data_IF_232461537440
#
_entry.id   IF_232461537440
#
_cell.length_a   1.000
_cell.length_b   1.000
_cell.length_c   1.000
_cell.angle_alpha   90.00
_cell.angle_beta   90.00
_cell.angle_gamma   90.00
#
_symmetry.space_group_name_H-M   'P 1'
#
loop_
_entity.id
_entity.type
_entity.pdbx_description
1 polymer ?
#
# COMPACT_ATOMS: atom_id res chain seq x y z
N UNK A 1 14.61 1.29 -11.19
CA UNK A 1 14.43 0.15 -11.09
C UNK A 1 14.02 -0.19 -9.46
N UNK A 2 12.99 -0.97 -10.14
CA UNK A 2 11.76 -1.53 -8.61
C UNK A 2 12.17 -2.13 -7.47
N UNK A 3 13.53 -2.96 -7.67
CA UNK A 3 14.18 -3.90 -6.73
C UNK A 3 15.28 -3.31 -6.27
N UNK A 4 15.21 -3.69 -5.60
CA UNK A 4 16.61 -3.71 -4.68
C UNK A 4 17.88 -4.67 -4.56
N UNK A 5 18.83 -5.29 -5.00
CA UNK A 5 19.87 -5.88 -4.78
C UNK A 5 20.82 -6.12 -4.01
N UNK A 6 21.33 -6.90 -2.76
CA UNK A 6 22.84 -6.66 -2.38
C UNK A 6 23.80 -5.87 -3.00
N UNK A 7 24.49 -5.48 -2.50
CA UNK A 7 25.84 -4.37 -3.16
C UNK A 7 26.57 -5.11 -4.18
N UNK A 8 26.99 -6.35 -3.71
CA UNK A 8 27.61 -7.43 -4.83
C UNK A 8 27.30 -8.03 -6.24
N UNK A 9 25.49 -7.81 -5.48
CA UNK A 9 24.92 -8.60 -6.81
C UNK A 9 24.80 -7.03 -8.08
N UNK A 10 24.52 -5.98 -7.45
CA UNK A 10 24.14 -5.05 -7.84
C UNK A 10 25.24 -4.59 -8.65
N UNK A 11 26.34 -4.59 -7.93
CA UNK A 11 27.77 -4.26 -8.81
C UNK A 11 27.77 -5.53 -9.91
N UNK A 12 27.50 -6.67 -9.79
CA UNK A 12 27.40 -7.43 -10.94
C UNK A 12 26.57 -7.50 -12.19
N UNK A 13 25.54 -6.73 -11.73
CA UNK A 13 24.29 -6.08 -12.48
C UNK A 13 25.25 -5.08 -13.52
N UNK A 14 25.70 -3.77 -12.82
CA UNK A 14 26.27 -2.76 -13.25
C UNK A 14 27.56 -3.31 -14.41
N UNK A 15 28.10 -4.06 -13.97
CA UNK A 15 29.24 -4.74 -14.54
C UNK A 15 28.27 -6.18 -15.93
N UNK A 16 27.82 -5.88 -15.83
CA UNK A 16 27.11 -6.85 -17.14
C UNK A 16 27.05 -8.30 -16.81
N UNK A 17 27.73 -8.87 -15.41
CA UNK A 17 27.52 -10.15 -14.80
C UNK A 17 26.88 -11.13 -14.67
N UNK A 18 25.18 -10.12 -14.30
CA UNK A 18 24.27 -10.56 -14.33
C UNK A 18 22.96 -9.62 -14.88
N UNK A 19 22.09 -10.28 -15.51
CA UNK A 19 21.34 -9.76 -16.36
C UNK A 19 19.74 -9.95 -15.21
N UNK A 20 18.75 -8.76 -15.17
CA UNK A 20 17.36 -8.81 -14.51
C UNK A 20 16.98 -9.69 -14.88
N UNK A 21 15.40 -10.32 -14.34
CA UNK A 21 15.17 -11.57 -15.18
C UNK A 21 13.79 -10.36 -15.39
N UNK A 22 12.88 -10.09 -16.63
CA UNK A 22 12.33 -10.33 -17.38
C UNK A 22 10.74 -10.58 -17.60
N UNK A 23 9.66 -10.29 -16.91
CA UNK A 23 8.41 -10.64 -17.79
C UNK A 23 7.88 -11.00 -18.64
N UNK A 24 7.03 -11.61 -19.10
CA UNK A 24 7.05 -11.57 -20.70
C UNK A 24 6.17 -10.05 -21.56
N UNK A 25 5.84 -9.44 -20.55
CA UNK A 25 5.70 -7.64 -20.47
C UNK A 25 6.22 -6.59 -20.45
N UNK A 26 7.83 -7.17 -20.00
CA UNK A 26 9.44 -6.61 -20.13
C UNK A 26 9.67 -5.82 -18.56
N UNK A 27 8.70 -6.54 -17.98
CA UNK A 27 8.66 -5.60 -16.48
C UNK A 27 10.32 -6.83 -15.54
N UNK A 28 10.64 -5.68 -15.18
CA UNK A 28 11.99 -6.62 -14.48
C UNK A 28 11.12 -7.13 -13.37
N UNK A 29 11.92 -8.71 -12.76
CA UNK A 29 11.41 -9.16 -12.07
C UNK A 29 12.36 -9.22 -10.89
N UNK A 30 12.56 -9.83 -9.55
CA UNK A 30 13.00 -9.62 -8.17
C UNK A 30 13.91 -10.49 -7.89
N UNK A 31 14.52 -11.60 -9.61
CA UNK A 31 15.62 -11.76 -9.64
C UNK A 31 16.40 -11.53 -11.17
N UNK A 32 17.93 -12.55 -10.63
CA UNK A 32 18.85 -11.87 -11.57
C UNK A 32 19.34 -13.14 -12.52
N UNK A 33 19.94 -13.48 -13.22
CA UNK A 33 20.76 -14.36 -13.85
C UNK A 33 22.10 -14.04 -14.43
N UNK A 34 22.87 -15.42 -14.13
CA UNK A 34 24.19 -15.45 -14.90
C UNK A 34 24.05 -14.78 -16.38
N UNK A 35 24.47 -13.57 -16.59
CA UNK A 35 25.08 -13.07 -18.51
C UNK A 35 25.91 -14.09 -18.92
N UNK A 36 26.73 -14.66 -18.58
CA UNK A 36 27.59 -15.25 -19.35
C UNK A 36 28.58 -16.54 -18.84
N UNK A 37 28.62 -17.65 -19.46
CA UNK A 37 29.66 -18.59 -18.88
C UNK A 37 28.97 -19.86 -18.80
N UNK A 38 29.39 -20.47 -17.91
CA UNK A 38 29.02 -22.04 -17.90
C UNK A 38 27.75 -21.79 -17.14
N UNK A 39 27.29 -21.13 -16.25
CA UNK A 39 26.24 -20.99 -15.41
C UNK A 39 25.55 -19.46 -16.42
N UNK A 40 25.48 -19.50 -17.68
CA UNK A 40 24.64 -18.57 -18.25
C UNK A 40 23.24 -18.98 -18.18
N UNK A 41 22.23 -18.18 -17.89
CA UNK A 41 21.00 -18.32 -17.85
C UNK A 41 20.69 -18.88 -16.90
N UNK A 42 20.94 -19.57 -15.84
CA UNK A 42 20.87 -20.25 -14.57
C UNK A 42 20.32 -18.64 -13.70
N UNK A 43 19.43 -18.94 -12.71
CA UNK A 43 19.54 -18.10 -11.31
C UNK A 43 20.28 -17.52 -10.45
N UNK A 44 20.54 -16.61 -10.27
CA UNK A 44 21.71 -16.07 -9.62
C UNK A 44 21.72 -15.36 -8.06
N UNK A 45 20.42 -14.66 -8.14
CA UNK A 45 19.89 -13.87 -6.74
C UNK A 45 18.50 -14.00 -7.17
N UNK A 46 17.89 -13.21 -5.70
CA UNK A 46 17.15 -12.67 -5.48
C UNK A 46 17.23 -11.28 -5.30
N UNK A 47 16.09 -10.51 -5.01
CA UNK A 47 16.58 -8.77 -4.44
C UNK A 47 16.19 -9.27 -3.09
N UNK A 48 16.70 -8.04 -2.26
CA UNK A 48 16.53 -8.24 -0.82
C UNK A 48 15.79 -7.25 -0.24
N UNK A 49 14.90 -6.48 -1.15
CA UNK A 49 14.22 -5.57 -0.92
C UNK A 49 13.64 -4.80 -2.20
N UNK A 50 12.59 -4.00 -2.29
CA UNK A 50 11.81 -3.42 -3.84
C UNK A 50 12.02 -1.49 -3.21
N UNK A 51 12.69 -1.34 -4.19
CA UNK A 51 12.87 0.18 -4.69
C UNK A 51 11.99 1.06 -4.86
N UNK A 52 10.71 1.10 -4.01
CA UNK A 52 10.22 2.08 -3.82
C UNK A 52 10.86 3.48 -4.59
N UNK A 53 9.78 4.57 -5.20
CA UNK A 53 10.79 5.89 -5.70
C UNK A 53 11.24 6.80 -4.74
N UNK A 54 10.58 6.13 -3.14
CA UNK A 54 11.52 6.46 -2.05
C UNK A 54 11.82 5.92 -1.08
N UNK A 55 13.30 5.70 -1.61
CA UNK A 55 14.89 5.04 -1.17
C UNK A 55 15.22 4.48 0.22
N UNK A 56 14.76 5.47 1.39
CA UNK A 56 14.10 4.57 2.71
C UNK A 56 13.23 3.87 3.27
N UNK A 57 12.11 4.36 2.78
CA UNK A 57 10.93 3.25 4.10
C UNK A 57 10.73 2.07 3.29
N UNK A 58 10.90 1.49 2.18
CA UNK A 58 10.11 0.27 1.35
C UNK A 58 11.56 -0.75 2.00
N UNK A 59 12.39 -0.39 2.00
CA UNK A 59 13.70 -1.26 2.52
C UNK A 59 13.57 -1.89 3.71
N UNK A 60 12.73 -1.07 4.58
CA UNK A 60 13.17 -1.35 5.96
C UNK A 60 11.28 -2.13 6.58
N UNK A 61 10.62 -2.37 5.81
CA UNK A 61 8.82 -2.93 5.68
C UNK A 61 8.04 -2.92 6.81
N UNK A 62 8.17 -1.54 6.52
CA UNK A 62 7.28 -0.42 7.54
C UNK A 62 5.73 -0.54 6.81
N UNK A 63 5.82 -0.97 6.03
CA UNK A 63 4.43 -0.96 5.59
C UNK A 63 3.59 -2.60 5.04
N UNK A 64 2.63 -2.97 6.37
CA UNK A 64 1.74 -4.18 5.97
C UNK A 64 1.60 -4.54 4.92
N UNK A 65 1.44 -3.89 3.44
CA UNK A 65 0.93 -4.02 2.53
C UNK A 65 2.01 -4.39 1.73
N UNK A 66 3.35 -4.52 2.42
CA UNK A 66 4.59 -4.75 1.32
C UNK A 66 5.40 -6.51 2.07
N UNK A 67 4.98 -6.42 3.49
CA UNK A 67 5.20 -7.27 3.71
C UNK A 67 5.59 -8.85 3.65
N UNK A 68 3.96 -8.77 3.31
CA UNK A 68 3.89 -10.18 2.60
C UNK A 68 4.31 -10.45 0.91
N UNK A 69 4.13 -9.49 -0.15
CA UNK A 69 5.11 -9.41 -1.17
C UNK A 69 6.70 -9.83 -1.26
N UNK A 70 7.34 -9.09 0.27
CA UNK A 70 8.80 -9.46 0.34
C UNK A 70 8.90 -10.98 0.83
N UNK A 71 8.07 -11.88 1.23
CA UNK A 71 8.35 -12.90 1.46
C UNK A 71 7.98 -13.69 0.31
N UNK A 72 6.74 -13.23 -0.62
CA UNK A 72 6.30 -14.01 -1.32
C UNK A 72 7.88 -13.97 -2.79
N UNK A 73 8.16 -13.04 -3.13
CA UNK A 73 9.68 -13.56 -3.87
C UNK A 73 11.13 -13.90 -3.33
N UNK A 74 11.05 -14.74 -2.40
CA UNK A 74 12.19 -15.15 -1.64
C UNK A 74 12.34 -16.68 -2.28
N UNK A 75 13.10 -16.96 -3.23
CA UNK A 75 12.68 -18.31 -4.05
C UNK A 75 12.97 -19.85 -3.02
N UNK A 76 13.21 -19.69 -1.50
CA UNK A 76 13.67 -20.86 -1.29
C UNK A 76 13.04 -21.44 0.62
N UNK A 77 12.37 -22.67 0.32
CA UNK A 77 11.32 -23.09 1.90
C UNK A 77 12.25 -23.57 2.74
N UNK A 78 13.54 -23.10 3.07
CA UNK A 78 13.57 -22.91 4.11
C UNK A 78 14.56 -21.43 4.74
N UNK A 79 14.26 -20.71 3.81
CA UNK A 79 14.24 -18.79 4.23
C UNK A 79 13.02 -18.42 4.67
N UNK A 80 11.68 -19.13 4.01
CA UNK A 80 10.37 -19.08 4.82
C UNK A 80 10.70 -18.84 6.18
N UNK A 81 11.47 -19.80 6.85
CA UNK A 81 11.15 -19.15 8.39
C UNK A 81 11.27 -17.78 8.84
N UNK A 82 12.63 -17.51 8.73
CA UNK A 82 12.82 -16.37 9.39
C UNK A 82 12.71 -14.98 8.71
N UNK A 83 12.08 -15.52 7.46
CA UNK A 83 11.49 -14.11 6.64
C UNK A 83 10.11 -13.92 7.10
N UNK A 84 9.17 -15.18 7.40
CA UNK A 84 8.24 -15.24 7.67
C UNK A 84 7.80 -14.70 9.02
N UNK A 85 8.41 -14.91 9.69
CA UNK A 85 8.51 -14.60 11.38
C UNK A 85 9.11 -13.24 11.24
N UNK A 86 9.31 -12.12 10.21
CA UNK A 86 10.18 -10.78 10.31
C UNK A 86 8.57 -10.08 9.57
N UNK A 87 7.92 -10.34 8.66
CA UNK A 87 6.92 -10.10 7.89
C UNK A 87 5.60 -10.26 8.66
N UNK A 88 5.57 -10.97 9.58
CA UNK A 88 4.57 -11.45 10.52
C UNK A 88 4.47 -10.42 11.72
N UNK A 89 5.93 -10.46 12.33
CA UNK A 89 6.20 -8.78 13.11
C UNK A 89 5.80 -7.50 12.71
N UNK A 90 5.90 -7.55 11.56
CA UNK A 90 5.62 -6.18 10.74
C UNK A 90 4.30 -5.71 10.28
N UNK A 91 3.16 -7.27 9.68
CA UNK A 91 1.90 -6.86 9.33
C UNK A 91 1.15 -7.26 10.71
N UNK A 92 1.63 -7.50 12.23
CA UNK A 92 0.86 -7.23 13.00
C UNK A 92 1.67 -5.76 14.13
N UNK A 93 3.03 -5.38 13.98
CA UNK A 93 2.56 -3.78 14.43
C UNK A 93 2.23 -3.19 13.56
N UNK A 94 2.04 -3.27 12.35
CA UNK A 94 1.22 -2.21 11.58
C UNK A 94 -0.19 -2.24 11.80
N UNK A 95 -0.92 -3.27 11.70
CA UNK A 95 -2.74 -3.32 11.93
C UNK A 95 -2.79 -2.73 13.58
N UNK A 96 -2.09 -3.03 14.06
CA UNK A 96 -2.07 -2.59 15.72
C UNK A 96 -1.63 -0.73 15.87
N UNK A 97 -0.86 -0.47 14.89
CA UNK A 97 -0.94 1.19 14.68
C UNK A 97 -1.62 1.79 14.07
N UNK A 98 -2.47 0.93 12.97
CA UNK A 98 -3.46 1.51 12.25
C UNK A 98 -4.91 1.30 13.52
N UNK A 99 -5.34 0.26 13.58
CA UNK A 99 -5.96 0.34 14.46
C UNK A 99 -5.87 1.64 15.25
N UNK A 100 -4.76 1.40 16.19
CA UNK A 100 -4.93 2.58 17.03
C UNK A 100 -5.15 4.01 16.65
N UNK A 101 -4.61 4.21 15.61
CA UNK A 101 -5.02 5.72 14.78
C UNK A 101 -6.63 6.01 14.22
N UNK A 102 -7.30 4.79 14.31
CA UNK A 102 -8.75 4.61 14.22
C UNK A 102 -9.02 5.17 15.40
N UNK A 103 -8.75 4.86 16.27
CA UNK A 103 -9.01 4.94 18.16
C UNK A 103 -8.56 6.80 18.31
N UNK A 104 -7.97 7.09 17.57
CA UNK A 104 -7.35 8.98 17.58
C UNK A 104 -8.84 9.86 17.00
N UNK A 105 -9.01 9.25 15.65
CA UNK A 105 -9.91 9.98 15.13
C UNK A 105 -11.71 9.77 15.05
N UNK A 106 -11.64 8.24 15.48
CA UNK A 106 -13.29 7.89 16.22
C UNK A 106 -14.49 8.00 15.79
N UNK A 107 -15.19 7.67 16.34
CA UNK A 107 -16.43 7.62 15.37
C UNK A 107 -17.23 8.79 15.46
N UNK A 108 -17.73 9.38 14.21
CA UNK A 108 -18.20 10.84 13.54
C UNK A 108 -17.17 11.54 12.58
N UNK A 109 -17.45 13.00 12.92
CA UNK A 109 -16.90 13.77 11.79
C UNK A 109 -15.28 13.73 12.86
N UNK A 110 -14.35 13.65 12.01
CA UNK A 110 -12.63 13.82 12.51
C UNK A 110 -12.44 15.27 12.29
N UNK A 111 -12.47 15.99 13.69
CA UNK A 111 -11.61 17.25 14.05
C UNK A 111 -10.63 17.07 13.33
N UNK A 112 -10.35 18.55 12.69
CA UNK A 112 -9.08 18.59 12.07
C UNK A 112 -7.29 18.28 13.00
N UNK A 113 -7.37 18.56 14.01
CA UNK A 113 -6.54 18.33 15.16
C UNK A 113 -6.21 16.78 15.16
N UNK A 114 -7.29 16.03 15.52
CA UNK A 114 -7.00 14.76 15.47
C UNK A 114 -6.55 13.68 13.98
N UNK A 115 -7.03 14.63 12.89
CA UNK A 115 -6.21 14.23 11.43
C UNK A 115 -4.85 14.51 11.22
N UNK A 116 -4.26 15.76 11.84
CA UNK A 116 -2.92 16.30 11.76
C UNK A 116 -2.55 15.13 12.82
N UNK A 117 -2.44 14.74 14.02
CA UNK A 117 -2.29 13.55 15.03
C UNK A 117 -1.75 12.18 13.94
N UNK A 118 -2.53 11.80 13.43
CA UNK A 118 -2.41 10.62 12.48
C UNK A 118 -2.68 10.34 11.25
N UNK A 119 -1.74 12.15 11.05
CA UNK A 119 -1.43 11.89 9.25
C UNK A 119 -0.22 10.68 8.96
N UNK A 120 0.29 10.78 7.49
CA UNK A 120 1.34 9.55 7.00
C UNK A 120 2.39 9.85 8.33
N UNK A 121 2.52 11.10 8.30
CA UNK A 121 4.16 10.25 8.52
C UNK A 121 4.01 10.16 9.74
N UNK A 122 3.38 10.80 10.86
CA UNK A 122 2.83 10.46 12.42
C UNK A 122 2.74 9.09 12.14
N UNK A 123 1.54 8.22 11.10
CA UNK A 123 1.56 7.05 11.10
C UNK A 123 3.03 5.81 10.94
N UNK A 124 4.02 6.51 9.86
CA UNK A 124 5.21 6.27 9.65
C UNK A 124 5.89 6.16 11.08
N UNK A 125 6.07 6.98 12.26
CA UNK A 125 6.99 7.45 12.82
C UNK A 125 6.46 6.60 13.94
N UNK A 126 5.01 6.20 14.34
CA UNK A 126 4.43 5.42 15.12
C UNK A 126 5.25 3.93 14.78
N UNK A 127 4.91 3.66 13.53
CA UNK A 127 5.28 2.37 12.76
C UNK A 127 6.79 1.46 13.45
N UNK A 128 7.81 2.65 13.19
CA UNK A 128 9.42 2.39 13.31
C UNK A 128 9.41 2.38 14.42
N UNK A 129 8.78 3.59 15.44
CA UNK A 129 8.58 3.41 17.27
C UNK A 129 8.22 2.39 17.80
N UNK A 130 7.36 1.59 17.19
CA UNK A 130 6.96 0.11 17.47
C UNK A 130 7.87 -0.93 16.95
N UNK A 131 8.38 -0.71 15.82
CA UNK A 131 9.71 -1.80 15.46
C UNK A 131 11.10 -1.61 16.09
N UNK A 132 11.00 -0.11 16.52
CA UNK A 132 11.96 -0.36 17.60
C UNK A 132 11.61 -0.47 18.78
N UNK A 133 10.57 -0.93 19.09
CA UNK A 133 10.66 -1.83 20.63
C UNK A 133 10.23 -0.31 21.94
N UNK A 134 10.13 0.98 21.32
CA UNK A 134 10.03 1.89 22.02
C UNK A 134 8.54 2.35 22.51
N UNK A 135 7.84 1.53 21.70
CA UNK A 135 6.11 1.63 22.13
C UNK A 135 5.62 0.45 21.95
N UNK A 136 5.14 -0.04 23.10
CA UNK A 136 4.11 -1.53 23.19
C UNK A 136 2.94 -1.32 23.14
N UNK A 137 2.44 -2.54 22.08
CA UNK A 137 1.41 -2.81 21.60
C UNK A 137 0.72 -3.89 22.69
N UNK A 138 -0.35 -2.76 23.24
CA UNK A 138 -1.32 -4.12 24.15
C UNK A 138 -2.62 -4.34 23.23
N UNK A 139 -3.13 -5.54 23.47
CA UNK A 139 -4.27 -5.78 22.82
C UNK A 139 -4.39 -5.32 21.14
N UNK A 140 -3.72 -5.23 20.83
CA UNK A 140 -3.90 -4.01 18.94
C UNK A 140 -3.65 -2.65 19.12
N UNK A 141 -4.03 -2.31 20.47
CA UNK A 141 -3.89 -0.74 20.42
C UNK A 141 -2.36 -0.59 21.23
N UNK A 142 -1.81 0.68 20.70
CA UNK A 142 -0.82 1.45 21.25
C UNK A 142 -1.62 2.64 22.45
N UNK A 143 -0.47 2.96 23.56
CA UNK A 143 -1.16 3.83 24.28
C UNK A 143 -0.91 4.96 23.50
N UNK A 144 -1.34 5.57 23.03
CA UNK A 144 -1.90 6.79 22.39
C UNK A 144 -1.54 8.55 23.25
N UNK A 145 -2.03 8.09 24.66
CA UNK A 145 -1.97 9.41 25.33
C UNK A 145 -0.30 9.43 25.48
N UNK A 146 0.65 8.24 25.96
CA UNK A 146 2.53 8.36 25.62
C UNK A 146 2.78 8.88 24.03
N UNK A 147 2.44 7.98 23.18
CA UNK A 147 2.95 8.18 22.05
C UNK A 147 3.00 9.56 21.51
N UNK A 148 1.88 10.20 21.93
CA UNK A 148 0.93 11.41 21.36
C UNK A 148 1.49 12.81 22.51
N UNK A 149 1.70 12.43 23.15
CA UNK A 149 2.26 13.42 24.44
C UNK A 149 2.76 14.57 24.04
N UNK A 150 3.52 14.86 22.83
CA UNK A 150 3.79 16.19 22.37
C UNK A 150 3.30 16.86 21.40
N UNK A 151 2.17 16.38 21.08
CA UNK A 151 1.24 16.94 20.17
C UNK A 151 -0.02 17.50 20.63
N UNK A 152 0.00 18.32 22.20
CA UNK A 152 -0.61 19.41 22.92
C UNK A 152 -1.73 18.55 23.27
N UNK A 153 -2.21 19.36 24.37
CA UNK A 153 -3.18 18.94 25.72
C UNK A 153 -4.82 18.85 25.04
N UNK A 154 -5.03 19.69 24.16
CA UNK A 154 -6.16 19.49 23.46
C UNK A 154 -6.32 18.17 22.49
N UNK A 155 -5.66 17.69 21.82
CA UNK A 155 -5.59 16.47 21.15
C UNK A 155 -5.61 15.48 22.60
N UNK A 156 -4.96 15.22 23.74
CA UNK A 156 -4.68 14.57 24.50
C UNK A 156 -6.62 14.22 25.23
N UNK A 157 -7.29 15.70 25.96
CA UNK A 157 -8.27 15.70 25.75
C UNK A 157 -9.23 14.56 25.02
N UNK A 158 -8.96 15.09 23.60
CA UNK A 158 -10.01 14.75 22.44
C UNK A 158 -9.84 13.20 22.37
N UNK A 159 -8.74 12.50 22.85
CA UNK A 159 -8.11 10.66 22.87
C UNK A 159 -9.17 10.46 24.30
N UNK A 160 -9.21 11.36 25.15
CA UNK A 160 -9.96 11.11 26.48
C UNK A 160 -11.12 10.95 26.74
N UNK A 161 -11.68 12.04 25.83
CA UNK A 161 -13.09 11.84 25.66
C UNK A 161 -13.67 10.61 24.51
N UNK A 162 -13.00 10.26 23.68
CA UNK A 162 -13.19 9.76 22.25
C UNK A 162 -13.09 8.20 23.20
N UNK A 163 -11.93 7.85 24.49
CA UNK A 163 -11.96 6.61 24.50
C UNK A 163 -13.35 6.20 25.93
N UNK A 164 -14.29 7.68 26.32
CA UNK A 164 -15.54 7.30 27.31
C UNK A 164 -16.65 6.77 26.24
N UNK A 165 -16.90 7.61 25.13
CA UNK A 165 -17.76 6.61 24.30
C UNK A 165 -18.29 5.69 24.57
N UNK A 166 -19.46 4.83 23.89
CA UNK A 166 -20.26 3.98 24.45
C UNK A 166 -19.98 2.75 23.00
N UNK A 167 -20.35 3.76 21.68
CA UNK A 167 -20.14 3.75 20.60
C UNK A 167 -18.62 3.00 19.98
N UNK A 168 -17.85 3.79 20.49
CA UNK A 168 -16.51 3.50 20.14
C UNK A 168 -15.61 2.26 21.05
N UNK A 169 -16.19 2.24 22.81
CA UNK A 169 -16.26 0.83 22.98
C UNK A 169 -16.23 -0.51 22.80
N UNK A 170 -17.95 -0.22 22.18
CA UNK A 170 -18.40 -1.36 21.31
C UNK A 170 -17.34 -1.77 20.38
N UNK A 171 -17.12 -0.67 19.34
CA UNK A 171 -16.56 -0.87 18.06
C UNK A 171 -14.49 -1.79 18.53
N UNK A 172 -14.17 -1.03 19.61
CA UNK A 172 -12.57 -1.02 20.35
C UNK A 172 -12.93 -2.61 20.95
N UNK A 173 -13.98 -2.96 21.65
CA UNK A 173 -14.12 -4.68 22.14
C UNK A 173 -14.04 -6.00 21.19
N UNK A 174 -14.74 -5.25 19.68
CA UNK A 174 -14.76 -5.86 18.33
C UNK A 174 -13.38 -6.24 18.01
N UNK A 175 -12.84 -4.80 17.98
CA UNK A 175 -11.85 -5.11 17.27
C UNK A 175 -10.18 -5.16 18.04
N UNK A 176 -10.20 -5.56 19.48
CA UNK A 176 -9.84 -6.38 20.58
C UNK A 176 -9.78 -7.89 19.99
N UNK A 177 -10.96 -8.26 20.17
CA UNK A 177 -11.16 -9.77 19.40
C UNK A 177 -10.98 -10.15 18.09
N UNK A 178 -11.02 -9.68 17.13
CA UNK A 178 -10.60 -9.55 15.91
C UNK A 178 -8.69 -9.56 15.55
N UNK A 179 -8.47 -8.78 16.18
CA UNK A 179 -6.89 -8.45 16.14
C UNK A 179 -5.91 -9.64 17.17
N UNK A 180 -6.90 -10.18 18.29
CA UNK A 180 -6.69 -11.51 18.91
C UNK A 180 -6.61 -12.93 18.23
N UNK A 181 -7.46 -12.93 17.20
CA UNK A 181 -7.40 -13.82 15.94
C UNK A 181 -6.80 -13.59 15.09
N UNK A 182 -6.38 -12.37 14.40
CA UNK A 182 -5.16 -12.18 13.61
C UNK A 182 -4.06 -12.38 14.09
N UNK A 183 -3.28 -11.87 15.22
CA UNK A 183 -2.16 -12.35 15.81
C UNK A 183 -2.21 -13.79 16.39
N UNK A 184 -3.19 -14.75 16.89
CA UNK A 184 -2.96 -16.10 16.75
C UNK A 184 -2.72 -16.74 15.70
N UNK A 185 -3.39 -16.33 14.38
CA UNK A 185 -3.07 -16.52 12.77
C UNK A 185 -1.63 -16.93 13.03
N UNK A 186 -1.11 -15.12 13.10
CA UNK A 186 -0.09 -15.03 12.47
C UNK A 186 1.28 -15.76 13.40
N UNK A 187 0.90 -16.51 14.67
CA UNK A 187 1.47 -17.16 15.53
C UNK A 187 1.29 -18.57 14.83
N UNK A 188 -0.02 -19.13 14.30
CA UNK A 188 0.09 -20.21 13.79
C UNK A 188 0.99 -20.25 12.21
N UNK A 189 1.14 -19.23 11.48
CA UNK A 189 2.47 -19.04 10.47
C UNK A 189 3.55 -19.12 10.71
N UNK A 190 3.74 -18.97 11.93
CA UNK A 190 5.42 -18.79 12.43
C UNK A 190 5.62 -20.34 12.98
N UNK A 191 4.55 -21.05 13.45
CA UNK A 191 4.89 -21.91 13.76
C UNK A 191 4.91 -23.07 12.70
N UNK A 192 3.99 -23.04 11.78
CA UNK A 192 4.04 -23.46 10.22
C UNK A 192 5.47 -23.41 9.30
N UNK A 193 6.02 -22.78 9.90
CA UNK A 193 7.28 -22.10 9.06
C UNK A 193 8.62 -22.91 9.59
N UNK A 194 8.07 -23.62 10.82
CA UNK A 194 9.24 -24.60 11.45
C UNK A 194 9.11 -25.93 10.87
N UNK A 195 7.63 -26.46 10.68
CA UNK A 195 7.40 -27.78 10.48
C UNK A 195 8.01 -28.66 9.12
N UNK A 196 8.51 -29.53 9.14
CA UNK A 196 9.26 -30.55 8.12
C UNK A 196 7.82 -31.14 7.98
N UNK A 197 6.98 -31.65 8.31
CA UNK A 197 6.14 -32.57 7.95
C UNK A 197 4.94 -31.38 7.06
N UNK A 198 4.67 -32.13 5.72
CA UNK A 198 4.45 -31.14 4.77
C UNK A 198 2.48 -31.09 5.17
N UNK A 199 2.15 -32.46 5.48
CA UNK A 199 0.78 -32.59 6.14
C UNK A 199 0.49 -31.09 7.51
N UNK A 200 1.22 -31.84 8.08
CA UNK A 200 0.91 -31.22 9.30
C UNK A 200 1.09 -29.33 9.35
N UNK A 201 2.00 -29.07 8.52
CA UNK A 201 2.25 -27.70 7.73
C UNK A 201 1.23 -27.18 7.25
N UNK A 202 0.65 -27.85 5.96
CA UNK A 202 -0.62 -27.48 5.97
C UNK A 202 -1.79 -27.48 6.55
N UNK A 203 -1.71 -28.36 7.60
CA UNK A 203 -3.19 -28.03 8.45
C UNK A 203 -3.32 -26.88 9.21
N UNK A 204 -1.76 -26.56 9.53
CA UNK A 204 -1.67 -24.97 10.49
C UNK A 204 -1.76 -23.68 9.72
N UNK A 205 -1.44 -23.88 8.17
CA UNK A 205 -1.21 -22.97 7.38
C UNK A 205 -2.84 -22.72 7.28
N UNK A 206 -3.60 -23.62 6.87
CA UNK A 206 -5.24 -23.82 6.66
C UNK A 206 -6.18 -23.47 8.21
N UNK A 207 -5.58 -23.93 9.09
CA UNK A 207 -5.97 -22.93 10.41
C UNK A 207 -5.79 -21.71 10.50
N UNK A 208 -4.81 -21.26 10.30
CA UNK A 208 -4.51 -19.53 10.68
C UNK A 208 -5.16 -19.11 9.48
N UNK A 209 -5.52 -19.86 8.25
CA UNK A 209 -5.92 -18.31 7.72
C UNK A 209 -7.74 -18.94 7.82
N UNK A 210 -7.99 -19.88 8.55
CA UNK A 210 -9.21 -19.61 9.07
C UNK A 210 -9.56 -18.79 9.83
N UNK A 211 -8.70 -18.53 10.71
CA UNK A 211 -8.68 -17.32 12.24
C UNK A 211 -8.46 -16.65 10.90
N UNK A 212 -7.70 -15.63 10.46
CA UNK A 212 -7.67 -14.88 9.49
C UNK A 212 -8.52 -14.70 8.65
N UNK A 213 -9.82 -15.80 7.86
CA UNK A 213 -11.12 -14.89 7.76
C UNK A 213 -12.26 -14.50 8.91
N UNK A 214 -12.10 -15.07 9.81
CA UNK A 214 -13.09 -14.99 11.14
C UNK A 214 -12.42 -13.48 12.12
N UNK A 215 -11.05 -12.98 11.59
CA UNK A 215 -10.35 -11.86 11.68
C UNK A 215 -11.15 -10.97 10.46
N UNK A 216 -10.68 -11.12 9.82
CA UNK A 216 -11.37 -10.19 8.04
C UNK A 216 -13.01 -9.60 8.05
N UNK A 217 -13.78 -10.86 9.02
CA UNK A 217 -15.07 -10.12 8.61
C UNK A 217 -15.50 -9.35 9.85
N UNK A 218 -14.45 -9.43 11.10
CA UNK A 218 -15.03 -8.32 12.17
C UNK A 218 -14.45 -7.18 11.90
N UNK A 219 -13.20 -6.86 11.02
CA UNK A 219 -12.74 -5.60 10.77
C UNK A 219 -13.70 -5.03 8.98
N UNK A 220 -14.36 -5.91 8.36
CA UNK A 220 -14.85 -5.72 7.30
C UNK A 220 -16.67 -5.67 7.73
N UNK A 221 -16.55 -5.29 8.86
CA UNK A 221 -18.12 -5.07 9.34
C UNK A 221 -18.50 -4.30 9.11
N UNK A 222 -19.69 -4.09 7.76
CA UNK A 222 -20.31 -2.82 7.28
C UNK A 222 -20.83 -2.11 8.57
N UNK A 223 -21.39 -2.72 9.51
CA UNK A 223 -22.19 -2.07 10.84
C UNK A 223 -21.56 -1.20 11.59
N UNK A 224 -19.97 -1.89 11.32
CA UNK A 224 -18.91 -1.33 12.35
C UNK A 224 -18.22 0.19 11.31
N UNK A 225 -18.83 0.31 10.11
CA UNK A 225 -18.13 0.77 9.21
C UNK A 225 -19.22 2.31 8.81
N UNK A 226 -20.42 2.12 9.43
CA UNK A 226 -21.47 3.05 9.50
C UNK A 226 -21.22 4.45 10.26
N UNK A 227 -21.37 5.37 9.83
CA UNK A 227 -21.20 6.62 11.13
C UNK A 227 -19.54 7.02 11.91
N UNK A 228 -18.74 6.60 11.14
CA UNK A 228 -17.35 6.63 10.98
C UNK A 228 -16.78 7.50 9.95
N UNK A 229 -16.16 8.86 10.58
CA UNK A 229 -15.60 9.55 9.59
C UNK A 229 -14.52 8.88 7.94
N UNK A 230 -14.66 9.56 7.00
CA UNK A 230 -13.80 8.97 5.81
C UNK A 230 -12.44 8.72 6.28
N UNK A 231 -11.24 8.87 7.18
CA UNK A 231 -10.62 9.13 7.71
C UNK A 231 -10.34 7.57 8.68
N UNK A 232 -11.35 7.46 9.66
CA UNK A 232 -11.18 6.10 10.11
C UNK A 232 -11.72 5.34 9.23
N UNK A 233 -12.52 5.33 8.20
CA UNK A 233 -12.55 4.31 7.14
C UNK A 233 -11.68 3.76 6.42
N UNK A 234 -10.71 5.03 6.01
CA UNK A 234 -9.60 4.49 5.26
C UNK A 234 -8.59 3.74 6.35
N UNK A 235 -8.25 4.08 7.26
CA UNK A 235 -7.47 3.66 8.41
C UNK A 235 -8.12 2.17 8.75
N UNK A 236 -9.54 1.45 8.42
CA UNK A 236 -9.87 0.43 8.76
C UNK A 236 -9.84 -0.20 7.73
N UNK A 237 -9.97 -0.10 6.30
CA UNK A 237 -9.42 -0.58 5.38
C UNK A 237 -8.04 -0.50 5.36
N UNK A 238 -7.07 0.45 5.28
CA UNK A 238 -6.11 -0.49 5.51
C UNK A 238 -5.39 -2.02 6.42
N UNK A 239 -6.23 -1.77 7.28
CA UNK A 239 -6.46 -3.23 8.27
C UNK A 239 -6.91 -4.40 7.04
N UNK A 240 -8.02 -4.09 6.94
CA UNK A 240 -8.71 -5.24 5.93
C UNK A 240 -7.46 -5.76 5.02
N UNK A 241 -7.03 -4.75 4.23
CA UNK A 241 -6.59 -5.33 3.01
C UNK A 241 -4.85 -5.54 3.40
N UNK A 242 -4.50 -5.33 4.76
CA UNK A 242 -3.50 -6.35 5.19
C UNK A 242 -3.89 -7.16 5.74
N UNK A 243 -5.30 -7.80 6.47
CA UNK A 243 -5.92 -9.43 6.86
C UNK A 243 -5.42 -9.96 5.19
N UNK A 244 -6.34 -9.26 4.01
CA UNK A 244 -6.46 -9.90 3.10
C UNK A 244 -4.97 -10.63 2.12
N UNK A 245 -4.05 -9.53 2.30
CA UNK A 245 -2.28 -9.76 2.09
C UNK A 245 -1.95 -11.38 3.20
N UNK A 246 -2.40 -11.51 4.10
CA UNK A 246 -1.80 -12.25 5.34
C UNK A 246 -2.85 -13.62 4.29
N UNK A 247 -3.88 -13.28 3.94
CA UNK A 247 -4.75 -14.64 3.56
C UNK A 247 -4.21 -14.79 1.73
N UNK A 248 -3.63 -14.10 1.32
CA UNK A 248 -2.61 -14.61 -0.05
C UNK A 248 -1.30 -15.06 0.41
N UNK A 249 -1.07 -14.89 1.12
CA UNK A 249 0.60 -15.50 1.82
C UNK A 249 0.22 -16.75 2.14
N UNK A 250 -0.91 -17.31 2.85
CA UNK A 250 -1.10 -18.71 3.28
C UNK A 250 -1.41 -19.72 1.91
N UNK A 251 -2.17 -19.02 0.97
CA UNK A 251 -1.70 -19.73 -0.25
C UNK A 251 -1.02 -20.34 -0.87
N UNK A 252 0.18 -18.85 -1.32
CA UNK A 252 1.34 -18.52 -1.49
C UNK A 252 2.14 -19.70 -0.56
N UNK A 253 2.10 -19.87 0.78
CA UNK A 253 3.11 -21.03 1.76
C UNK A 253 2.54 -22.17 1.68
N UNK A 254 1.30 -22.61 0.65
CA UNK A 254 1.20 -24.00 0.61
C UNK A 254 1.07 -24.10 -1.20
N UNK A 255 1.72 -23.02 -1.91
CA UNK A 255 2.14 -23.23 -3.42
C UNK A 255 0.73 -23.29 -4.25
N UNK A 256 -0.31 -22.78 -3.81
CA UNK A 256 -1.32 -22.50 -4.50
C UNK A 256 -1.91 -21.06 -5.50
N UNK A 257 -0.54 -20.93 -6.42
CA UNK A 257 0.06 -19.95 -6.84
C UNK A 257 -1.46 -18.93 -8.21
N UNK A 258 -2.45 -19.90 -8.29
CA UNK A 258 -3.96 -19.55 -9.00
C UNK A 258 -4.61 -19.23 -7.71
N UNK A 259 -4.96 -19.22 -6.92
CA UNK A 259 -5.34 -18.43 -5.67
C UNK A 259 -5.17 -17.20 -5.21
N UNK A 260 -3.23 -17.11 -5.45
CA UNK A 260 -2.68 -15.86 -4.79
C UNK A 260 -3.07 -15.35 -5.73
N UNK A 261 -3.04 -15.56 -7.48
CA UNK A 261 -3.54 -14.24 -8.46
C UNK A 261 -4.77 -13.84 -7.94
N UNK A 262 -5.59 -14.25 -7.94
CA UNK A 262 -7.04 -14.61 -7.42
C UNK A 262 -7.64 -13.26 -6.29
N UNK A 263 -6.50 -13.49 -5.34
CA UNK A 263 -6.68 -12.78 -4.08
C UNK A 263 -5.91 -11.36 -4.61
N UNK A 264 -4.71 -11.25 -5.55
CA UNK A 264 -4.26 -10.11 -5.36
C UNK A 264 -4.96 -9.53 -6.69
N UNK A 265 -5.84 -9.75 -7.24
CA UNK A 265 -6.38 -9.00 -8.32
C UNK A 265 -8.24 -8.72 -7.65
N UNK A 266 -8.20 -9.33 -6.79
CA UNK A 266 -9.37 -8.86 -5.80
C UNK A 266 -8.89 -7.94 -4.78
N UNK A 267 -7.89 -7.81 -4.48
CA UNK A 267 -7.40 -6.90 -3.46
C UNK A 267 -6.60 -5.39 -4.10
N UNK A 268 -6.34 -5.80 -5.16
CA UNK A 268 -6.25 -4.25 -6.26
C UNK A 268 -7.36 -3.74 -6.44
N UNK A 269 -8.69 -4.29 -6.66
CA UNK A 269 -9.77 -3.91 -6.83
C UNK A 269 -10.33 -3.04 -5.95
N UNK A 270 -10.39 -3.70 -4.70
CA UNK A 270 -11.08 -3.41 -3.57
C UNK A 270 -10.29 -2.04 -2.86
N UNK A 271 -9.02 -1.95 -2.93
CA UNK A 271 -8.17 -1.05 -2.08
C UNK A 271 -8.48 0.31 -3.68
N UNK A 272 -8.91 0.22 -4.64
CA UNK A 272 -9.33 1.30 -5.77
C UNK A 272 -10.35 1.73 -5.06
N UNK A 273 -11.64 1.05 -4.95
CA UNK A 273 -12.99 0.74 -5.09
C UNK A 273 -12.94 1.84 -3.52
N UNK A 274 -12.37 1.32 -2.58
CA UNK A 274 -12.16 1.70 -1.35
C UNK A 274 -11.52 3.34 -1.19
N UNK A 275 -10.68 3.69 -1.88
CA UNK A 275 -9.82 5.17 -2.14
C UNK A 275 -10.90 5.86 -2.80
N UNK A 276 -11.57 5.02 -4.02
CA UNK A 276 -12.62 6.18 -4.66
C UNK A 276 -13.87 6.70 -3.84
N UNK A 277 -14.15 5.36 -3.03
CA UNK A 277 -15.26 6.21 -2.25
C UNK A 277 -14.61 7.37 -1.21
N UNK A 278 -13.88 6.87 -0.05
CA UNK A 278 -13.13 7.81 0.39
C UNK A 278 -12.91 9.53 -0.03
N UNK A 279 -12.13 9.59 -1.56
CA UNK A 279 -12.09 10.25 -2.01
C UNK A 279 -13.18 11.42 -2.63
N UNK A 280 -14.28 10.33 -2.53
CA UNK A 280 -15.11 11.43 -3.05
C UNK A 280 -16.32 11.49 -1.89
N UNK A 281 -16.10 11.60 -0.64
CA UNK A 281 -16.88 11.09 0.37
C UNK A 281 -15.63 13.21 0.91
N UNK A 282 -14.72 13.28 0.56
CA UNK A 282 -14.31 14.23 0.68
C UNK A 282 -15.20 15.60 0.49
N UNK A 283 -15.36 16.25 1.68
CA UNK A 283 -16.42 17.91 1.74
C UNK A 283 -15.21 18.79 1.49
N UNK A 284 -14.24 18.85 2.89
CA UNK A 284 -13.73 20.15 3.28
C UNK A 284 -12.33 20.33 3.05
N UNK A 285 -11.97 21.09 2.36
CA UNK A 285 -10.50 21.58 1.62
C UNK A 285 -9.33 21.37 2.41
N UNK A 286 -9.55 21.53 3.88
CA UNK A 286 -8.45 21.05 4.93
C UNK A 286 -8.28 19.61 5.24
N UNK A 287 -9.15 18.93 4.78
CA UNK A 287 -8.88 17.29 4.81
C UNK A 287 -8.00 16.72 3.83
N UNK A 288 -7.73 17.63 2.43
CA UNK A 288 -6.65 16.73 1.59
C UNK A 288 -5.36 17.16 2.18
N UNK A 289 -5.05 17.88 3.58
CA UNK A 289 -4.06 17.60 4.06
C UNK A 289 -3.63 16.40 4.74
N UNK A 290 -4.79 15.41 4.58
CA UNK A 290 -4.43 13.91 5.23
C UNK A 290 -4.49 13.20 4.00
N UNK A 291 -5.28 13.33 2.78
CA UNK A 291 -5.93 12.05 2.39
C UNK A 291 -4.92 12.72 1.48
N UNK A 292 -4.12 13.70 0.82
CA UNK A 292 -3.36 13.28 -0.61
C UNK A 292 -2.31 12.85 -0.25
N UNK A 293 -1.48 12.38 0.51
CA UNK A 293 -0.09 12.52 1.07
C UNK A 293 -0.23 10.79 1.13
N UNK A 294 -1.58 10.29 2.03
CA UNK A 294 -2.00 9.01 2.12
C UNK A 294 -2.79 8.09 0.58
N UNK A 295 -3.82 8.34 -0.06
CA UNK A 295 -3.85 7.92 -0.88
C UNK A 295 -2.74 8.11 -2.43
N UNK A 296 -2.04 8.99 -2.23
CA UNK A 296 -0.58 9.02 -3.36
C UNK A 296 0.30 7.94 -2.88
N UNK A 297 0.42 7.32 -1.39
CA UNK A 297 1.17 6.98 -1.11
C UNK A 297 0.56 5.15 -1.10
N UNK A 298 -0.82 4.79 -1.12
CA UNK A 298 -1.44 3.80 -1.83
C UNK A 298 -1.12 3.38 -3.08
N UNK A 299 -1.31 4.28 -3.77
CA UNK A 299 -1.02 4.38 -5.00
C UNK A 299 0.25 4.01 -5.30
N UNK A 300 1.47 4.48 -4.89
CA UNK A 300 2.96 4.69 -5.26
C UNK A 300 3.66 3.58 -4.79
N UNK A 301 2.97 3.08 -3.80
CA UNK A 301 3.90 2.27 -2.86
C UNK A 301 2.90 0.95 -3.07
N UNK A 302 1.61 0.58 -2.59
CA UNK A 302 0.95 -0.33 -1.93
C UNK A 302 0.21 -0.75 -3.09
N UNK A 303 -0.45 0.00 -4.10
CA UNK A 303 -0.95 -0.85 -5.12
C UNK A 303 0.34 -1.03 -6.54
N UNK A 304 1.45 -0.66 -6.45
CA UNK A 304 2.73 -1.12 -6.96
C UNK A 304 3.39 -1.98 -6.31
N UNK A 305 3.21 -2.54 -5.22
CA UNK A 305 3.72 -3.39 -4.27
C UNK A 305 2.99 -4.38 -4.83
N UNK A 306 1.43 -4.97 -4.73
CA UNK A 306 0.72 -5.41 -5.14
C UNK A 306 0.59 -6.34 -6.63
N UNK A 307 1.38 -5.42 -7.87
CA UNK A 307 1.05 -5.49 -8.97
C UNK A 307 2.48 -6.08 -9.33
N UNK A 308 3.63 -5.93 -8.31
CA UNK A 308 5.21 -6.85 -8.32
C UNK A 308 4.64 -8.38 -8.24
N UNK A 309 4.17 -8.46 -7.11
CA UNK A 309 3.59 -9.63 -6.26
C UNK A 309 2.87 -10.21 -7.69
N UNK A 310 1.54 -9.95 -7.87
CA UNK A 310 0.96 -10.54 -9.23
C UNK A 310 2.04 -10.51 -9.98
N UNK A 311 2.96 -9.53 -10.73
CA UNK A 311 3.63 -9.87 -11.52
C UNK A 311 4.60 -11.29 -11.47
N UNK A 312 5.34 -11.77 -10.27
CA UNK A 312 5.97 -12.69 -9.91
C UNK A 312 5.44 -13.49 -9.66
N UNK A 313 3.87 -13.59 -9.83
CA UNK A 313 2.87 -14.73 -9.28
C UNK A 313 2.93 -15.06 -10.81
N UNK A 314 2.40 -14.46 -11.50
CA UNK A 314 2.45 -14.50 -12.77
C UNK A 314 3.27 -15.24 -13.50
N UNK A 315 4.56 -14.64 -13.16
CA UNK A 315 6.03 -15.69 -14.13
C UNK A 315 6.19 -16.77 -13.02
N UNK A 316 6.09 -17.18 -12.24
CA UNK A 316 6.63 -18.54 -10.95
C UNK A 316 5.43 -19.68 -11.57
N UNK A 317 4.15 -19.25 -12.01
CA UNK A 317 3.51 -20.53 -13.00
C UNK A 317 3.97 -20.42 -14.17
N UNK A 318 4.89 -19.89 -14.75
CA UNK A 318 5.28 -19.95 -16.24
C UNK A 318 6.51 -21.30 -16.83
N UNK A 319 7.43 -21.26 -15.26
CA UNK A 319 8.57 -21.71 -15.01
C UNK A 319 8.02 -23.14 -15.21
N UNK A 320 9.55 -23.95 -16.04
CA UNK A 320 9.58 -25.38 -16.54
C UNK A 320 9.90 -26.01 -14.62
N UNK A 321 9.71 -27.43 -15.09
CA UNK A 321 10.35 -28.18 -13.76
C UNK A 321 11.53 -27.78 -13.51
N UNK A 322 13.11 -27.78 -14.25
CA UNK A 322 13.95 -27.56 -14.89
C UNK A 322 14.67 -25.82 -13.85
N UNK A 323 13.54 -25.00 -14.56
CA UNK A 323 13.44 -24.09 -13.47
C UNK A 323 13.22 -23.40 -12.13
N UNK A 324 12.15 -24.19 -11.51
CA UNK A 324 11.77 -24.57 -10.38
C UNK A 324 12.79 -25.09 -9.59
N UNK A 325 13.40 -26.42 -10.67
CA UNK A 325 14.74 -26.96 -9.23
C UNK A 325 15.55 -26.37 -9.53
N UNK A 326 15.99 -25.02 -10.09
CA UNK A 326 17.14 -24.11 -10.03
C UNK A 326 16.95 -23.20 -9.09
N UNK A 327 15.81 -22.76 -9.17
CA UNK A 327 15.12 -21.83 -7.67
C UNK A 327 15.03 -22.42 -6.41
N UNK A 328 15.07 -23.66 -6.32
CA UNK A 328 14.98 -24.32 -5.12
C UNK A 328 16.25 -24.86 -5.15
N UNK A 329 17.48 -24.59 -5.42
CA UNK A 329 18.62 -25.06 -5.44
C UNK A 329 19.70 -23.80 -5.17
N UNK A 330 19.42 -22.40 -5.51
CA UNK A 330 19.69 -21.28 -5.33
C UNK A 330 19.80 -21.61 -3.40
N UNK A 331 20.89 -21.75 -2.81
CA UNK A 331 21.08 -22.04 -1.11
C UNK A 331 22.16 -20.87 -1.13
N UNK A 332 21.17 -20.27 0.58
CA UNK A 332 21.58 -18.63 0.60
C UNK A 332 22.76 -18.94 1.77
N UNK A 333 23.76 -19.62 1.41
CA UNK A 333 24.99 -20.04 2.16
C UNK A 333 25.76 -18.38 2.09
N UNK A 334 25.84 -17.70 1.43
CA UNK A 334 26.70 -16.67 0.44
C UNK A 334 26.11 -15.46 0.99
N UNK A 335 24.80 -15.39 1.28
CA UNK A 335 24.21 -14.08 1.44
C UNK A 335 24.09 -13.84 3.32
N UNK A 336 24.03 -14.73 4.17
CA UNK A 336 23.56 -14.20 5.25
C UNK A 336 24.58 -13.42 6.48
N UNK A 337 26.57 -13.44 5.81
CA UNK A 337 27.05 -13.15 6.13
C UNK A 337 27.67 -11.52 5.92
N UNK A 338 26.24 -11.42 4.72
CA UNK A 338 26.51 -9.53 4.23
C UNK A 338 25.44 -8.67 4.58
N UNK A 339 24.20 -9.42 4.75
CA UNK A 339 23.01 -8.44 5.25
C UNK A 339 23.34 -8.43 6.59
N UNK A 340 23.98 -8.86 7.64
CA UNK A 340 24.56 -8.42 8.89
C UNK A 340 25.20 -7.22 8.86
N UNK A 341 25.38 -6.94 8.18
CA UNK A 341 26.42 -5.39 7.90
C UNK A 341 25.77 -4.48 7.14
N UNK A 342 25.23 -4.87 6.85
CA UNK A 342 24.28 -3.52 6.10
C UNK A 342 23.46 -2.77 7.50
N UNK A 343 24.33 -1.76 7.59
CA UNK A 343 23.88 -0.89 8.54
C UNK A 343 22.31 0.02 7.79
N UNK A 344 21.39 -0.35 8.61
CA UNK A 344 20.46 0.74 8.55
C UNK A 344 20.61 1.73 8.18
N UNK A 345 19.84 2.62 7.26
CA UNK A 345 20.34 3.79 6.88
C UNK A 345 19.60 4.38 7.96
N UNK A 346 20.29 5.02 8.80
CA UNK A 346 19.10 5.89 9.65
C UNK A 346 17.80 6.37 9.14
N UNK A 347 16.82 6.11 9.30
CA UNK A 347 15.83 7.24 8.26
C UNK A 347 15.79 8.65 9.10
N UNK A 348 16.50 9.44 8.29
CA UNK A 348 15.65 10.93 8.64
C UNK A 348 14.54 11.11 8.05
N UNK A 349 13.35 11.14 8.73
CA UNK A 349 12.02 11.35 8.41
C UNK A 349 11.54 12.46 7.97
N UNK A 350 12.13 13.24 7.43
CA UNK A 350 12.55 14.79 7.35
C UNK A 350 11.62 15.51 6.24
N UNK A 351 11.59 14.53 5.04
CA UNK A 351 11.05 14.76 3.63
C UNK A 351 10.04 13.33 2.88
N UNK A 352 9.45 13.48 3.26
CA UNK A 352 8.53 12.48 2.59
C UNK A 352 8.01 12.88 1.06
N UNK A 353 8.07 12.32 -0.25
CA UNK A 353 7.95 13.08 -1.19
C UNK A 353 6.38 13.05 -1.65
N UNK A 354 5.28 12.35 -1.09
CA UNK A 354 3.98 12.47 -0.94
C UNK A 354 3.77 13.98 -0.84
N UNK A 355 4.09 14.70 0.51
CA UNK A 355 3.90 16.06 1.33
C UNK A 355 4.86 17.20 0.30
N UNK A 356 5.81 16.54 -0.55
CA UNK A 356 6.58 17.49 -1.41
C UNK A 356 5.96 18.03 -2.70
N UNK A 357 5.17 16.76 -3.17
CA UNK A 357 4.30 16.92 -4.46
C UNK A 357 3.06 17.56 -3.84
N UNK A 358 2.10 17.12 -2.67
CA UNK A 358 1.57 17.84 -2.40
C UNK A 358 1.35 19.52 -2.12
N UNK A 359 2.46 19.38 -1.60
CA UNK A 359 2.96 21.12 -1.81
C UNK A 359 3.02 21.69 -2.98
N UNK A 360 3.31 21.39 -4.00
CA UNK A 360 3.34 21.09 -5.67
C UNK A 360 2.31 21.63 -6.16
N UNK A 361 1.34 20.41 -5.61
CA UNK A 361 -0.03 20.53 -6.44
C UNK A 361 -0.94 21.73 -5.52
N UNK A 362 -0.86 21.97 -4.60
CA UNK A 362 -1.32 23.28 -3.59
C UNK A 362 -0.96 24.21 -4.23
N UNK A 363 0.03 25.05 -5.05
CA UNK A 363 0.63 26.08 -5.88
C UNK A 363 0.39 26.24 -6.86
N UNK A 364 0.35 25.10 -7.60
CA UNK A 364 -0.03 25.21 -9.11
C UNK A 364 -1.58 24.46 -9.41
N UNK A 365 -2.26 24.28 -8.65
CA UNK A 365 -4.25 24.10 -8.79
C UNK A 365 -4.61 24.82 -7.59
N UNK A 366 -6.28 24.46 -8.01
CA UNK A 366 -6.97 24.34 -7.02
C UNK A 366 -7.69 23.24 -6.46
N UNK A 367 -8.28 23.62 -5.03
CA UNK A 367 -8.67 22.12 -4.50
C UNK A 367 -9.64 20.99 -5.07
N UNK A 368 -10.70 21.48 -6.21
CA UNK A 368 -11.18 20.44 -6.53
C UNK A 368 -10.49 19.66 -7.77
N UNK A 369 -9.99 20.68 -8.50
CA UNK A 369 -8.82 19.48 -9.18
C UNK A 369 -7.59 18.81 -8.79
N UNK A 370 -7.15 19.17 -7.42
CA UNK A 370 -6.20 18.37 -6.11
C UNK A 370 -6.87 17.22 -6.07
N UNK A 371 -8.33 17.25 -5.62
CA UNK A 371 -9.49 15.94 -5.01
C UNK A 371 -9.60 15.36 -6.23
N UNK A 372 -9.77 15.86 -7.74
CA UNK A 372 -10.24 14.92 -8.87
C UNK A 372 -8.86 14.16 -9.53
N UNK A 373 -7.86 15.09 -9.35
CA UNK A 373 -6.28 14.15 -9.63
C UNK A 373 -6.54 13.19 -8.80
N UNK A 374 -7.03 12.66 -7.36
CA UNK A 374 -6.77 11.67 -6.86
C UNK A 374 -7.47 10.74 -7.38
N UNK A 375 -8.82 10.84 -7.52
CA UNK A 375 -10.04 10.11 -8.26
C UNK A 375 -9.17 9.48 -9.34
N UNK A 376 -8.57 10.45 -10.10
CA UNK A 376 -7.93 10.08 -11.13
C UNK A 376 -6.99 9.21 -11.51
N UNK A 377 -5.90 9.27 -10.29
CA UNK A 377 -4.65 8.21 -9.65
C UNK A 377 -6.00 6.61 -9.46
N UNK A 378 -6.80 6.89 -8.90
CA UNK A 378 -7.27 5.39 -8.34
C UNK A 378 -8.48 4.76 -9.03
N UNK A 379 -8.80 5.80 -10.37
CA UNK A 379 -9.52 4.86 -11.19
C UNK A 379 -9.33 5.14 -12.32
N UNK A 380 -8.60 4.76 -13.22
CA UNK A 380 -8.05 4.49 -14.34
C UNK A 380 -9.66 4.40 -15.42
N UNK A 381 -10.67 4.37 -15.60
CA UNK A 381 -11.55 4.63 -16.66
C UNK A 381 -12.17 5.87 -16.54
N UNK A 382 -12.67 6.15 -15.28
CA UNK A 382 -13.28 7.75 -14.81
C UNK A 382 -11.68 8.63 -15.43
N UNK A 383 -10.45 8.39 -15.82
CA UNK A 383 -9.42 9.03 -16.23
C UNK A 383 -9.45 9.37 -17.54
N UNK A 384 -9.90 7.76 -18.11
CA UNK A 384 -9.57 7.57 -19.15
C UNK A 384 -11.23 8.82 -20.47
N UNK A 385 -12.14 8.48 -19.50
CA UNK A 385 -13.42 9.60 -19.78
C UNK A 385 -13.06 10.61 -20.03
N UNK A 386 -12.29 11.83 -18.72
CA UNK A 386 -11.86 12.77 -18.82
C UNK A 386 -11.10 12.94 -20.04
N UNK A 387 -9.58 12.40 -20.33
CA UNK A 387 -9.04 12.72 -21.49
C UNK A 387 -9.72 12.46 -22.60
N UNK A 388 -10.82 11.76 -22.53
CA UNK A 388 -11.54 11.73 -24.04
C UNK A 388 -12.18 13.07 -24.35
N UNK A 389 -12.60 13.42 -23.70
CA UNK A 389 -13.31 14.67 -22.99
C UNK A 389 -12.56 16.08 -23.24
N UNK A 390 -11.33 15.70 -22.69
CA UNK A 390 -10.14 16.68 -23.11
C UNK A 390 -9.87 16.54 -24.46
N UNK A 391 -9.68 15.60 -25.27
CA UNK A 391 -9.31 15.56 -26.59
C UNK A 391 -10.14 16.00 -27.64
N UNK A 392 -11.70 15.54 -27.09
CA UNK A 392 -13.19 16.14 -28.16
C UNK A 392 -12.84 18.01 -27.74
N UNK A 393 -12.73 18.38 -26.88
CA UNK A 393 -12.62 19.99 -26.75
C UNK A 393 -11.52 20.30 -27.15
N UNK A 394 -10.08 20.01 -27.35
CA UNK A 394 -9.08 20.62 -27.53
C UNK A 394 -9.13 20.83 -29.28
N UNK A 395 -9.47 19.78 -29.83
CA UNK A 395 -10.25 19.89 -31.22
C UNK A 395 -10.68 20.83 -31.88
N UNK A 396 -11.77 21.09 -30.39
CA UNK A 396 -12.77 22.10 -31.53
C UNK A 396 -12.30 23.60 -31.41
N UNK A 397 -11.54 23.81 -30.30
CA UNK A 397 -10.17 25.05 -29.77
C UNK A 397 -8.87 25.01 -31.07
N UNK A 398 -8.68 24.08 -31.43
CA UNK A 398 -7.51 24.27 -32.11
C UNK A 398 -6.31 23.63 -31.28
N UNK A 399 -6.20 23.26 -30.17
CA UNK A 399 -5.00 22.66 -29.36
C UNK A 399 -4.46 21.40 -29.80
N UNK A 400 -3.80 21.78 -30.70
CA UNK A 400 -3.39 20.07 -31.60
C UNK A 400 -2.09 19.63 -30.71
N UNK A 401 -1.50 20.39 -29.64
CA UNK A 401 -1.04 19.42 -28.38
C UNK A 401 -1.52 18.41 -27.56
N UNK A 402 -2.49 18.32 -26.99
CA UNK A 402 -3.47 18.05 -26.36
C UNK A 402 -4.06 16.74 -27.23
N UNK A 403 -2.80 15.70 -27.59
CA UNK A 403 -3.31 14.46 -27.98
C UNK A 403 -3.49 13.61 -27.40
N UNK A 404 -4.32 11.86 -27.16
CA UNK A 404 -4.72 10.98 -26.55
C UNK A 404 -3.38 10.53 -25.70
N UNK A 405 -2.04 10.12 -26.70
CA UNK A 405 -1.07 9.58 -26.51
C UNK A 405 -0.23 11.51 -25.30
N UNK A 406 -0.38 12.64 -25.64
CA UNK A 406 0.07 13.52 -24.72
C UNK A 406 -0.78 13.22 -23.27
N UNK A 407 -1.89 13.22 -23.73
CA UNK A 407 -2.71 12.73 -22.37
C UNK A 407 -2.12 11.56 -21.41
N UNK A 408 -2.02 10.68 -22.32
CA UNK A 408 -1.57 9.55 -21.19
C UNK A 408 -0.65 9.65 -20.47
N UNK A 409 0.59 10.09 -20.92
CA UNK A 409 1.86 10.35 -20.12
C UNK A 409 1.51 11.42 -19.06
N UNK A 410 0.43 12.43 -19.51
CA UNK A 410 0.27 13.48 -17.94
C UNK A 410 -0.36 13.03 -17.21
N UNK A 411 -0.03 13.87 -15.76
CA UNK A 411 -0.24 13.65 -14.61
C UNK A 411 -1.56 13.59 -14.16
N UNK A 412 -2.30 12.65 -13.27
CA UNK A 412 -3.42 12.75 -12.82
C UNK A 412 -3.74 14.52 -12.10
N UNK A 413 -2.91 15.53 -11.93
CA UNK A 413 -2.97 16.52 -11.73
C UNK A 413 -3.22 17.40 -13.13
N UNK A 414 -2.51 17.28 -13.77
CA UNK A 414 -2.67 17.78 -15.03
C UNK A 414 -3.89 17.63 -15.87
N UNK A 415 -4.47 16.07 -16.25
CA UNK A 415 -5.82 15.84 -16.69
C UNK A 415 -6.76 16.73 -16.00
N UNK A 416 -6.77 16.95 -14.26
CA UNK A 416 -7.88 17.00 -13.81
C UNK A 416 -7.61 19.16 -13.72
N UNK A 417 -6.73 19.46 -13.62
CA UNK A 417 -6.42 21.07 -14.20
C UNK A 417 -7.01 21.19 -15.76
N UNK A 418 -6.84 20.40 -16.84
CA UNK A 418 -7.32 20.64 -18.05
C UNK A 418 -8.49 20.61 -18.17
N UNK A 419 -9.29 19.42 -17.12
CA UNK A 419 -10.71 19.24 -17.38
C UNK A 419 -11.01 20.91 -16.79
N UNK A 420 -10.89 21.32 -15.33
CA UNK A 420 -11.28 22.44 -15.10
C UNK A 420 -11.16 23.53 -15.83
N UNK A 421 -10.17 23.66 -16.99
CA UNK A 421 -10.13 24.93 -17.72
C UNK A 421 -10.84 24.51 -18.80
N UNK A 422 -11.33 23.59 -19.63
CA UNK A 422 -12.49 23.52 -20.26
C UNK A 422 -14.01 23.47 -19.71
N UNK A 423 -14.14 23.28 -18.93
CA UNK A 423 -15.41 23.16 -17.85
C UNK A 423 -16.00 24.54 -17.40
N UNK A 424 -15.18 25.72 -17.11
CA UNK A 424 -15.35 27.18 -16.61
C UNK A 424 -15.46 27.81 -18.34
N UNK A 425 -14.75 27.24 -19.36
CA UNK A 425 -15.16 27.90 -20.87
C UNK A 425 -16.80 26.98 -20.97
N UNK A 426 -17.11 26.07 -21.15
CA UNK A 426 -17.95 25.62 -21.56
C UNK A 426 -19.42 26.31 -20.78
N UNK A 427 -19.01 26.48 -19.16
CA UNK A 427 -19.93 26.80 -18.66
C UNK A 427 -19.97 28.61 -19.11
N UNK A 428 -19.31 29.46 -19.21
CA UNK A 428 -19.38 30.49 -19.85
C UNK A 428 -19.83 31.21 -21.08
N UNK A 429 -19.69 29.93 -21.95
CA UNK A 429 -20.48 29.85 -23.27
C UNK A 429 -21.86 29.55 -23.06
N UNK A 430 -22.30 28.51 -21.98
CA UNK A 430 -23.85 28.56 -22.22
C UNK A 430 -24.30 29.69 -21.26
N UNK A 431 -23.80 30.36 -20.15
CA UNK A 431 -24.21 31.44 -19.80
C UNK A 431 -24.37 32.99 -21.03
N UNK A 432 -23.16 33.13 -21.46
CA UNK A 432 -23.67 34.07 -22.73
C UNK A 432 -24.63 33.48 -23.85
N UNK A 433 -24.89 32.53 -24.06
CA UNK A 433 -25.98 32.16 -24.85
C UNK A 433 -27.42 32.12 -24.12
N UNK A 434 -27.68 31.39 -23.14
CA UNK A 434 -28.77 32.19 -22.27
C UNK A 434 -28.92 33.69 -21.77
N UNK A 435 -27.90 34.10 -21.55
CA UNK A 435 -28.36 35.82 -21.68
C UNK A 435 -28.61 36.52 -23.23
N UNK A 436 -28.25 36.14 -24.20
CA UNK A 436 -28.27 36.57 -25.72
C UNK A 436 -29.89 36.21 -25.43
N UNK A 437 -30.11 34.63 -25.37
CA UNK A 437 -31.92 34.42 -25.51
C UNK A 437 -32.90 34.77 -25.03
N UNK A 438 -32.36 35.66 -23.78
CA UNK A 438 -33.10 36.29 -23.04
C UNK A 438 -33.40 38.00 -23.36
N UNK A 439 -32.32 38.19 -24.09
CA UNK A 439 -31.94 39.44 -24.62
C UNK A 439 -32.81 39.32 -26.00
N UNK A 440 -33.16 38.78 -26.55
CA UNK A 440 -33.89 38.51 -28.08
C UNK A 440 -35.33 38.07 -27.83
N UNK A 441 -35.73 38.47 -26.57
CA UNK A 441 -37.86 38.07 -26.07
C UNK A 441 -37.77 39.06 -25.74
#
# INVERSE_FOLDING_TARGET
MLYQFSPAIQAGIEAGKYIPIMSQAGVPLSMVRHAAGPQAGQIAAHAIGMVSNNAGMAAMGLNPLTAAPQLAMSAGQLYQGQMTLNAVKALSASVATLQATTAVIGVGVAVTGALVAVNLWQTLKLRKDVKQMRLEVQEGFLNLHEALADQGEELLQHIALVAEDVEFKHHRTILVQAYGKFNKALNRLQTASTLRDVGRRNDEITAARNMLFDALADYDNSQLMEGISSAAYLRRRECVWAIEQAIAMTFQMQGEFSAVSDRLLSLDQTIRRDAVKVISDIKEVEELDFFFPEIHRIHDHDLATIAAWQTHVDWYQTLGIEELHQLSAVTIEEQTALEMAAVEPALELTDLPEYVYYKQAQDQSHPEAIRDSLLYLMNPDKRADIQSYITERAQLEGLSALTPENLQKATPLTVANLEYYFLVRDNAEEEESETLEIASK
#
